data_IF_412397476451
#
_entry.id   IF_412397476451
#
_cell.length_a   1.000
_cell.length_b   1.000
_cell.length_c   1.000
_cell.angle_alpha   90.00
_cell.angle_beta   90.00
_cell.angle_gamma   90.00
#
_symmetry.space_group_name_H-M   'P 1'
#
loop_
_entity.id
_entity.type
_entity.pdbx_description
1 polymer ?
#
# COMPACT_ATOMS: atom_id res chain seq x y z
N UNK A 1 14.44 57.19 -28.87
CA UNK A 1 13.79 55.76 -27.23
C UNK A 1 12.33 55.79 -27.45
N UNK A 2 12.09 57.06 -27.50
CA UNK A 2 9.95 57.21 -27.56
C UNK A 2 9.47 56.34 -28.99
N UNK A 3 10.02 56.90 -29.83
CA UNK A 3 9.49 56.42 -31.04
C UNK A 3 9.84 54.75 -31.23
N UNK A 4 10.33 53.93 -30.94
CA UNK A 4 11.21 52.85 -31.45
C UNK A 4 10.03 51.79 -30.32
N UNK A 5 9.50 52.32 -29.34
CA UNK A 5 8.52 51.32 -28.17
C UNK A 5 7.07 51.54 -29.17
N UNK A 6 6.65 52.57 -29.73
CA UNK A 6 5.16 52.80 -30.14
C UNK A 6 5.39 52.04 -31.90
N UNK A 7 6.48 51.44 -32.17
CA UNK A 7 6.30 50.48 -33.25
C UNK A 7 6.19 49.28 -33.46
N UNK A 8 6.85 48.91 -31.59
CA UNK A 8 6.84 47.35 -31.24
C UNK A 8 5.30 46.89 -30.94
N UNK A 9 4.17 47.75 -30.09
CA UNK A 9 3.29 47.19 -29.71
C UNK A 9 2.16 46.94 -30.81
N UNK A 10 1.86 47.95 -32.32
CA UNK A 10 1.18 47.01 -33.24
C UNK A 10 1.66 46.06 -34.02
N UNK A 11 2.86 45.73 -33.97
CA UNK A 11 3.57 44.65 -34.38
C UNK A 11 3.60 43.16 -33.87
N UNK A 12 3.25 43.52 -32.82
CA UNK A 12 3.22 42.18 -31.47
C UNK A 12 1.64 42.10 -31.90
N UNK A 13 0.69 43.12 -31.47
CA UNK A 13 -0.44 42.46 -31.49
C UNK A 13 -0.69 42.29 -33.06
N UNK A 14 -0.32 42.23 -34.44
CA UNK A 14 -0.33 42.09 -35.44
C UNK A 14 -0.36 40.43 -35.34
N UNK A 15 1.05 40.17 -34.81
CA UNK A 15 1.50 38.63 -34.70
C UNK A 15 0.74 37.50 -33.74
N UNK A 16 0.62 38.24 -32.61
CA UNK A 16 -0.80 37.40 -31.55
C UNK A 16 -1.86 37.24 -32.14
N UNK A 17 -2.54 38.38 -33.06
CA UNK A 17 -3.70 38.13 -33.91
C UNK A 17 -3.92 37.50 -35.21
N UNK A 18 -2.95 36.80 -36.05
CA UNK A 18 -2.66 36.18 -36.80
C UNK A 18 -2.18 34.72 -36.31
N UNK A 19 -1.41 34.80 -34.85
CA UNK A 19 -1.32 32.97 -34.22
C UNK A 19 -2.85 33.04 -33.48
N UNK A 20 -3.20 33.63 -33.15
CA UNK A 20 -4.70 33.15 -33.01
C UNK A 20 -5.92 32.59 -34.40
N UNK A 21 -5.38 33.39 -34.97
CA UNK A 21 -6.49 32.91 -36.28
C UNK A 21 -5.76 31.66 -36.81
N UNK A 22 -4.42 31.73 -36.50
CA UNK A 22 -3.69 30.36 -37.29
C UNK A 22 -4.16 28.69 -36.37
N UNK A 23 -4.37 29.40 -35.37
CA UNK A 23 -4.67 28.38 -34.35
C UNK A 23 -5.90 27.96 -34.13
N UNK A 24 -7.38 28.46 -34.31
CA UNK A 24 -7.91 28.48 -34.98
C UNK A 24 -8.77 28.05 -36.28
N UNK A 25 -8.03 27.76 -36.77
CA UNK A 25 -7.78 27.07 -38.25
C UNK A 25 -7.48 25.81 -38.30
N UNK A 26 -7.14 25.54 -37.23
CA UNK A 26 -6.25 24.06 -36.71
C UNK A 26 -6.69 23.78 -35.80
N UNK A 27 -8.09 24.04 -35.47
CA UNK A 27 -8.40 23.57 -33.74
C UNK A 27 -8.77 22.14 -33.56
N UNK A 28 -8.89 21.35 -34.63
CA UNK A 28 -8.74 20.05 -34.74
C UNK A 28 -6.97 19.47 -33.83
N UNK A 29 -6.23 20.27 -34.60
CA UNK A 29 -5.06 19.10 -34.76
C UNK A 29 -4.20 19.38 -32.96
N UNK A 30 -4.92 21.24 -32.86
CA UNK A 30 -4.38 21.88 -31.15
C UNK A 30 -4.69 21.14 -30.33
N UNK A 31 -6.18 20.85 -30.26
CA UNK A 31 -7.10 20.15 -29.62
C UNK A 31 -6.79 19.04 -29.49
N UNK A 32 -6.19 18.08 -30.53
CA UNK A 32 -5.98 16.72 -30.42
C UNK A 32 -4.34 16.60 -29.31
N UNK A 33 -3.34 17.82 -29.95
CA UNK A 33 -2.42 17.96 -29.09
C UNK A 33 -2.40 18.35 -27.42
N UNK A 34 -3.17 19.30 -27.64
CA UNK A 34 -3.44 19.26 -25.95
C UNK A 34 -4.01 18.20 -25.32
N UNK A 35 -5.18 17.46 -25.98
CA UNK A 35 -6.04 16.56 -25.24
C UNK A 35 -4.66 15.15 -25.13
N UNK A 36 -4.00 15.00 -26.02
CA UNK A 36 -2.67 13.94 -25.93
C UNK A 36 -1.74 14.60 -24.67
N UNK A 37 -1.15 15.79 -24.54
CA UNK A 37 -0.62 15.88 -23.64
C UNK A 37 -1.27 15.88 -21.71
N UNK A 38 -2.45 16.29 -22.29
CA UNK A 38 -3.39 16.78 -20.79
C UNK A 38 -3.88 14.74 -20.35
N UNK A 39 -4.14 13.97 -21.24
CA UNK A 39 -3.85 12.62 -21.23
C UNK A 39 -2.41 11.78 -20.68
N UNK A 40 -1.18 12.48 -20.99
CA UNK A 40 -0.09 12.14 -20.87
C UNK A 40 -0.02 12.33 -19.39
N UNK A 41 -0.06 13.51 -18.99
CA UNK A 41 0.19 14.30 -17.68
C UNK A 41 -0.76 13.53 -16.47
N UNK A 42 -2.38 13.39 -16.79
CA UNK A 42 -3.37 12.44 -16.23
C UNK A 42 -3.12 11.08 -16.01
N UNK A 43 -2.69 10.13 -16.71
CA UNK A 43 -1.80 8.68 -16.66
C UNK A 43 -0.41 8.70 -15.64
N UNK A 44 0.79 9.98 -16.01
CA UNK A 44 1.52 10.27 -14.97
C UNK A 44 1.03 10.41 -14.08
N UNK A 45 0.53 11.35 -13.24
CA UNK A 45 -0.24 11.52 -12.01
C UNK A 45 -0.94 10.34 -11.78
N UNK A 46 -1.88 10.06 -12.43
CA UNK A 46 -2.62 8.65 -11.68
C UNK A 46 -1.66 7.81 -10.99
N UNK A 47 -0.84 7.06 -12.22
CA UNK A 47 -0.03 6.34 -11.64
C UNK A 47 1.16 6.49 -10.50
N UNK A 48 1.28 7.75 -10.02
CA UNK A 48 2.09 8.30 -9.20
C UNK A 48 1.26 7.80 -7.70
N UNK A 49 0.46 8.48 -8.13
CA UNK A 49 -0.91 8.28 -6.89
C UNK A 49 -1.39 7.13 -6.73
N UNK A 50 -1.60 6.38 -7.13
CA UNK A 50 -1.84 4.76 -6.99
C UNK A 50 0.06 3.89 -6.20
N UNK A 51 0.80 4.02 -7.25
CA UNK A 51 1.92 3.97 -6.65
C UNK A 51 2.14 4.63 -4.93
N UNK A 52 1.74 5.45 -4.63
CA UNK A 52 2.19 6.16 -3.33
C UNK A 52 1.16 6.10 -2.31
N UNK A 53 -0.10 5.58 -2.80
CA UNK A 53 -0.90 5.05 -1.64
C UNK A 53 -1.27 3.33 -1.40
N UNK A 54 -0.43 2.86 -2.58
CA UNK A 54 -0.28 1.86 -2.60
C UNK A 54 0.77 1.58 -1.54
N UNK A 55 2.10 1.72 -1.71
CA UNK A 55 3.04 2.00 -0.60
C UNK A 55 2.71 2.40 0.69
N UNK A 56 1.69 3.46 0.70
CA UNK A 56 1.39 3.71 2.34
C UNK A 56 0.86 2.69 3.17
N UNK A 57 -0.43 2.51 2.02
CA UNK A 57 -1.09 1.31 2.29
C UNK A 57 -0.89 0.12 3.22
N UNK A 58 0.58 -0.59 2.24
CA UNK A 58 1.48 -0.98 2.48
C UNK A 58 2.10 -0.99 4.09
N UNK A 59 2.60 0.04 4.45
CA UNK A 59 3.69 0.64 4.97
C UNK A 59 2.43 0.28 6.15
N UNK A 60 1.19 0.89 6.14
CA UNK A 60 0.03 0.75 7.37
C UNK A 60 -0.28 -0.44 7.80
N UNK A 61 -0.60 -1.88 6.88
CA UNK A 61 -0.83 -3.23 6.98
C UNK A 61 0.28 -3.15 7.97
N UNK A 62 1.61 -3.05 7.66
CA UNK A 62 2.80 -3.96 8.77
C UNK A 62 3.30 -2.92 9.79
N UNK A 63 1.87 -1.76 10.22
CA UNK A 63 2.76 -0.74 10.77
C UNK A 63 3.25 -0.82 12.30
N UNK A 64 4.57 -0.64 12.84
CA UNK A 64 5.25 -0.77 14.22
C UNK A 64 5.58 -2.26 14.31
N UNK A 65 6.34 -2.96 13.02
CA UNK A 65 6.94 -4.03 12.57
C UNK A 65 8.43 -3.64 12.05
N UNK A 66 8.91 -3.80 12.49
CA UNK A 66 10.11 -3.31 11.65
C UNK A 66 11.15 -4.85 10.68
N UNK A 67 10.62 -6.04 11.33
CA UNK A 67 11.07 -7.04 10.25
C UNK A 67 10.34 -8.38 10.39
N UNK A 68 10.15 -8.84 9.26
CA UNK A 68 9.76 -10.23 8.80
C UNK A 68 10.38 -11.40 8.51
N UNK A 69 10.39 -12.41 9.56
CA UNK A 69 11.10 -13.16 9.13
C UNK A 69 10.86 -14.92 9.06
N UNK A 70 10.87 -15.45 7.56
CA UNK A 70 10.37 -16.72 7.24
C UNK A 70 11.61 -17.87 6.27
N UNK A 71 11.12 -18.59 6.41
CA UNK A 71 11.91 -19.59 5.67
C UNK A 71 11.91 -19.26 4.29
N UNK A 72 12.69 -19.61 3.91
CA UNK A 72 14.08 -19.51 2.29
C UNK A 72 13.09 -19.69 1.44
N UNK A 73 12.51 -18.36 0.97
CA UNK A 73 11.34 -18.13 0.12
C UNK A 73 11.70 -16.93 -0.77
N UNK A 74 11.16 -17.01 -1.35
CA UNK A 74 10.96 -15.54 -2.20
C UNK A 74 10.51 -14.21 -1.40
N UNK A 75 11.20 -12.93 -1.33
CA UNK A 75 10.71 -11.99 -1.05
C UNK A 75 8.98 -11.59 -1.12
N UNK A 76 8.54 -11.61 -2.08
CA UNK A 76 7.06 -11.34 -2.99
C UNK A 76 6.31 -12.53 -2.02
N UNK A 77 6.71 -13.47 -2.42
CA UNK A 77 5.87 -14.99 -1.39
C UNK A 77 5.78 -14.26 0.28
N UNK A 78 6.81 -14.27 0.42
CA UNK A 78 7.26 -13.91 1.59
C UNK A 78 6.07 -12.96 2.31
N UNK A 79 5.97 -12.18 1.35
CA UNK A 79 5.13 -10.60 2.09
C UNK A 79 3.74 -10.98 1.79
N UNK A 80 3.08 -11.84 0.80
CA UNK A 80 1.76 -12.61 0.05
C UNK A 80 1.67 -13.20 1.56
N UNK A 81 2.31 -14.23 1.94
CA UNK A 81 1.94 -14.83 3.11
C UNK A 81 1.78 -14.14 4.41
N UNK A 82 2.86 -13.73 5.12
CA UNK A 82 2.78 -13.33 5.96
C UNK A 82 1.60 -11.73 6.34
N UNK A 83 1.70 -11.26 5.28
CA UNK A 83 1.03 -10.04 5.36
C UNK A 83 -0.36 -9.88 4.58
N UNK A 84 -0.32 -10.00 3.47
CA UNK A 84 -1.89 -10.21 2.84
C UNK A 84 -2.70 -12.08 3.16
N UNK A 85 -1.93 -12.74 4.18
CA UNK A 85 -2.24 -14.24 3.95
C UNK A 85 -2.74 -15.04 2.58
N UNK A 86 -2.34 -14.78 1.75
CA UNK A 86 -2.69 -15.32 0.52
C UNK A 86 -1.54 -16.23 -0.31
N UNK A 87 -2.04 -17.62 -0.62
CA UNK A 87 -1.25 -18.75 -0.62
C UNK A 87 -1.04 -19.52 0.29
N UNK A 88 0.00 -20.50 -0.28
CA UNK A 88 0.40 -21.62 1.07
C UNK A 88 2.11 -21.61 1.42
N UNK A 89 2.88 -21.30 2.57
CA UNK A 89 4.00 -21.71 2.46
C UNK A 89 4.42 -23.31 2.27
N UNK A 90 5.21 -22.81 1.03
CA UNK A 90 6.01 -23.75 0.89
C UNK A 90 7.32 -24.31 1.63
N UNK A 91 7.84 -23.30 3.03
CA UNK A 91 8.79 -23.90 3.41
C UNK A 91 8.25 -23.30 5.27
N UNK A 92 8.34 -23.98 6.07
CA UNK A 92 8.39 -23.54 7.87
C UNK A 92 9.30 -22.99 8.44
N UNK A 93 9.33 -22.21 9.42
CA UNK A 93 10.08 -22.15 10.30
C UNK A 93 10.28 -22.49 11.16
N UNK A 94 11.05 -23.79 11.46
CA UNK A 94 11.20 -24.63 12.91
C UNK A 94 11.09 -23.84 14.37
N UNK A 95 9.87 -24.21 15.08
CA UNK A 95 9.98 -23.85 16.22
C UNK A 95 10.92 -23.58 17.22
N UNK A 96 12.04 -24.49 17.26
CA UNK A 96 13.46 -24.39 17.39
C UNK A 96 14.49 -23.05 17.11
N UNK A 97 14.11 -23.03 15.85
CA UNK A 97 14.44 -21.89 15.15
C UNK A 97 13.69 -20.16 15.90
N UNK A 98 12.71 -20.56 15.63
CA UNK A 98 12.22 -18.92 16.03
C UNK A 98 12.09 -18.69 17.71
N UNK A 99 12.10 -20.11 18.66
CA UNK A 99 12.69 -19.66 19.97
C UNK A 99 14.08 -19.40 19.91
N UNK A 100 15.12 -19.16 19.03
CA UNK A 100 16.49 -19.13 19.28
C UNK A 100 16.24 -17.64 18.63
N UNK A 101 15.59 -17.07 17.99
CA UNK A 101 15.51 -16.37 17.11
C UNK A 101 14.93 -14.93 18.15
N UNK A 102 13.89 -15.42 18.70
CA UNK A 102 12.76 -14.67 19.80
C UNK A 102 13.74 -14.14 21.53
N UNK A 103 14.84 -15.18 21.47
CA UNK A 103 15.92 -14.81 22.89
C UNK A 103 16.94 -14.11 22.22
N UNK A 104 17.31 -13.37 20.84
CA UNK A 104 18.15 -12.95 20.83
C UNK A 104 17.91 -11.50 21.44
N UNK A 105 19.11 -10.14 22.51
CA UNK A 105 19.12 -9.56 22.61
C UNK A 105 18.55 -7.80 22.23
N UNK A 106 18.59 -8.29 21.17
CA UNK A 106 18.47 -6.90 20.23
C UNK A 106 17.16 -6.98 19.73
N UNK A 107 16.47 -8.13 19.86
CA UNK A 107 14.53 -8.30 19.66
C UNK A 107 13.81 -8.00 20.79
N UNK A 108 13.14 -7.04 20.68
CA UNK A 108 12.02 -6.76 21.71
C UNK A 108 10.73 -7.51 21.96
N UNK A 109 10.21 -7.79 20.73
CA UNK A 109 9.33 -8.95 20.72
C UNK A 109 9.41 -9.40 19.36
N UNK A 110 8.54 -10.36 19.57
CA UNK A 110 7.94 -11.13 18.42
C UNK A 110 6.79 -11.82 18.52
N UNK A 111 6.18 -11.92 17.16
CA UNK A 111 4.77 -12.87 16.55
C UNK A 111 4.98 -13.87 15.54
N UNK A 112 4.78 -15.26 16.02
CA UNK A 112 4.72 -16.28 15.69
C UNK A 112 3.44 -16.27 14.75
N UNK A 113 3.68 -16.40 13.42
CA UNK A 113 2.05 -16.35 12.73
C UNK A 113 2.57 -17.71 11.08
N UNK A 114 1.63 -18.58 11.98
CA UNK A 114 0.93 -19.80 11.66
C UNK A 114 -0.21 -19.66 10.54
N UNK A 115 -0.05 -19.71 9.49
CA UNK A 115 -1.27 -20.22 8.15
C UNK A 115 -1.81 -21.45 8.37
N UNK A 116 -3.02 -21.98 8.98
CA UNK A 116 -3.18 -23.08 8.85
C UNK A 116 -4.44 -22.97 7.88
N UNK A 117 -5.21 -24.56 7.94
CA UNK A 117 -6.18 -24.59 7.06
C UNK A 117 -7.64 -23.24 6.90
N UNK A 118 -8.69 -23.29 6.38
CA UNK A 118 -9.50 -22.78 6.24
C UNK A 118 -10.56 -23.39 6.99
N UNK A 119 -11.24 -22.79 7.78
CA UNK A 119 -12.81 -22.67 8.23
C UNK A 119 -13.72 -22.07 7.36
N UNK A 120 -14.86 -22.61 6.97
CA UNK A 120 -15.65 -22.35 5.88
C UNK A 120 -15.51 -21.01 5.08
N UNK A 121 -13.58 -21.20 4.92
CA UNK A 121 -12.98 -20.05 3.65
C UNK A 121 -12.46 -19.35 4.13
N UNK A 122 -12.57 -18.74 5.55
CA UNK A 122 -11.89 -18.21 6.19
C UNK A 122 -10.37 -18.46 6.82
N UNK A 123 -8.98 -18.12 6.48
CA UNK A 123 -7.82 -18.33 7.41
C UNK A 123 -7.78 -18.78 8.59
N UNK A 124 -7.39 -19.59 8.99
CA UNK A 124 -7.21 -20.43 10.58
C UNK A 124 -5.81 -19.44 11.01
N UNK A 125 -5.35 -18.53 11.62
CA UNK A 125 -4.39 -18.00 12.00
C UNK A 125 -3.72 -18.58 13.11
N UNK A 126 -2.55 -19.15 13.41
CA UNK A 126 -1.90 -19.58 14.60
C UNK A 126 -1.02 -18.58 15.09
N UNK A 127 -1.52 -18.23 16.07
CA UNK A 127 -0.27 -17.06 16.82
C UNK A 127 -0.37 -17.05 18.37
N UNK A 128 0.27 -16.21 19.35
CA UNK A 128 0.83 -15.93 20.57
C UNK A 128 0.12 -14.56 20.56
N UNK A 129 -0.56 -14.87 22.18
CA UNK A 129 -1.25 -13.58 22.94
C UNK A 129 -0.58 -11.95 22.49
N UNK A 130 0.52 -12.66 22.28
CA UNK A 130 1.77 -11.28 21.74
C UNK A 130 0.86 -10.28 20.44
N UNK A 131 0.21 -11.05 19.60
CA UNK A 131 -0.25 -10.27 18.26
C UNK A 131 -1.16 -9.78 18.93
N UNK A 132 -2.10 -9.66 19.92
CA UNK A 132 -2.80 -8.77 20.72
C UNK A 132 -2.33 -7.52 20.95
N UNK A 133 -1.13 -7.70 21.87
CA UNK A 133 -0.25 -6.62 22.49
C UNK A 133 0.30 -5.57 21.54
N UNK A 134 1.25 -6.18 20.45
CA UNK A 134 1.49 -5.65 19.68
C UNK A 134 1.40 -5.75 17.98
N UNK A 135 0.56 -6.22 17.22
CA UNK A 135 0.29 -6.45 16.10
C UNK A 135 -0.66 -4.83 16.46
N UNK A 136 -0.22 -4.41 14.99
CA UNK A 136 -1.43 -2.85 15.00
C UNK A 136 -1.66 -2.91 13.37
N UNK A 137 -2.61 -2.40 13.07
CA UNK A 137 -3.35 -1.66 11.62
C UNK A 137 -3.23 -0.56 11.45
N UNK A 138 -3.65 -0.22 9.86
CA UNK A 138 -3.76 1.01 9.48
C UNK A 138 -2.71 1.67 10.36
N UNK A 139 -3.10 3.27 10.51
CA UNK A 139 -2.00 4.26 11.36
C UNK A 139 -1.64 4.00 13.16
N UNK A 140 -1.43 2.82 13.01
CA UNK A 140 -1.01 2.05 14.49
C UNK A 140 -2.20 1.88 15.18
N UNK A 141 -3.35 1.68 15.21
CA UNK A 141 -4.27 1.37 15.79
C UNK A 141 -4.14 0.10 16.16
N UNK A 142 -4.65 -0.40 17.55
CA UNK A 142 -4.62 -1.41 18.26
C UNK A 142 -5.93 -2.44 17.54
N UNK A 143 -6.21 -3.93 18.20
CA UNK A 143 -6.97 -4.77 17.86
C UNK A 143 -8.27 -3.69 18.86
N UNK A 144 -9.13 -4.14 18.46
CA UNK A 144 -10.69 -3.70 19.15
C UNK A 144 -11.52 -4.86 19.49
N UNK A 145 -11.85 -5.95 20.73
CA UNK A 145 -12.54 -7.14 21.02
C UNK A 145 -14.03 -6.22 21.12
N UNK A 146 -15.33 -6.29 19.88
CA UNK A 146 -16.49 -6.24 20.01
C UNK A 146 -16.96 -6.72 21.72
N UNK A 147 -16.20 -7.88 21.69
CA UNK A 147 -16.98 -8.70 22.57
C UNK A 147 -15.71 -9.70 22.94
N UNK A 148 -16.09 -10.74 24.52
CA UNK A 148 -14.97 -11.34 25.10
C UNK A 148 -13.63 -10.77 24.71
N UNK A 149 -12.54 -11.69 25.10
CA UNK A 149 -10.74 -11.40 25.71
C UNK A 149 -10.22 -12.27 24.65
N UNK A 150 -8.86 -11.41 24.18
CA UNK A 150 -7.75 -12.51 23.64
C UNK A 150 -7.85 -13.86 24.45
N UNK A 151 -7.50 -14.93 23.45
CA UNK A 151 -7.28 -16.16 23.60
C UNK A 151 -6.04 -16.17 25.02
N UNK A 152 -6.02 -17.21 26.20
CA UNK A 152 -5.19 -17.38 27.11
C UNK A 152 -5.01 -18.63 27.00
N UNK A 153 -6.05 -19.88 26.47
CA UNK A 153 -5.57 -21.37 26.63
C UNK A 153 -5.82 -21.99 25.22
N UNK A 154 -5.49 -23.02 25.05
CA UNK A 154 -4.74 -23.54 23.58
C UNK A 154 -6.30 -23.99 23.00
N UNK A 155 -6.95 -24.13 23.48
CA UNK A 155 -8.82 -24.48 22.77
C UNK A 155 -9.48 -22.95 22.67
N UNK A 156 -8.94 -22.15 23.27
CA UNK A 156 -9.74 -20.19 23.06
C UNK A 156 -9.63 -20.19 21.82
N UNK A 157 -10.70 -19.63 20.92
CA UNK A 157 -10.32 -19.21 19.56
C UNK A 157 -10.73 -17.45 19.82
N UNK A 158 -10.15 -17.00 18.62
CA UNK A 158 -10.97 -15.42 18.49
C UNK A 158 -11.51 -15.63 17.08
N UNK A 159 -12.65 -14.41 16.84
CA UNK A 159 -13.45 -14.56 15.70
C UNK A 159 -13.06 -13.65 14.94
N UNK A 160 -13.09 -13.23 13.62
CA UNK A 160 -12.72 -12.33 13.03
C UNK A 160 -14.23 -11.48 12.78
N UNK A 161 -14.39 -9.98 12.92
CA UNK A 161 -15.62 -9.44 12.53
C UNK A 161 -16.59 -10.20 11.87
N UNK A 162 -16.05 -10.89 10.46
CA UNK A 162 -16.84 -11.33 9.21
C UNK A 162 -17.26 -12.53 9.29
N UNK A 163 -16.68 -13.16 10.76
CA UNK A 163 -16.57 -14.74 10.85
C UNK A 163 -17.96 -14.89 11.88
N UNK A 164 -17.70 -13.68 12.55
CA UNK A 164 -18.86 -14.18 13.74
C UNK A 164 -20.39 -13.32 13.13
N UNK A 165 -20.55 -12.80 11.86
CA UNK A 165 -21.51 -12.62 11.59
C UNK A 165 -22.16 -13.65 10.81
N UNK A 166 -21.72 -14.25 10.37
CA UNK A 166 -21.93 -16.01 9.59
C UNK A 166 -22.84 -16.64 10.02
#
# INVERSE_FOLDING_TARGET
>A
KSIEQARVNPMISTLLTLACKSLINRLLTVGLTVFAISFSVFLLLGVEKIRTEAKESFANTISGTDLIVGARSGSVQLLLYSVFRIGNATNNVSWKNYKTISNLKEIAWTIPISLGDSHHGFRVLGTTGDYFKHYRYGSKKHLRFQGGKPFEDVFDAVLGHDVAER
#
